data_IF_935576223699
#
_entry.id   IF_935576223699
#
_cell.length_a   1.000
_cell.length_b   1.000
_cell.length_c   1.000
_cell.angle_alpha   90.00
_cell.angle_beta   90.00
_cell.angle_gamma   90.00
#
_symmetry.space_group_name_H-M   'P 1'
#
loop_
_entity.id
_entity.type
_entity.pdbx_description
1 polymer ?
#
# COMPACT_ATOMS: atom_id res chain seq x y z
N UNK A 1 -0.48 -4.08 -17.63
CA UNK A 1 -0.07 -4.22 -16.16
C UNK A 1 0.14 -5.75 -15.46
N UNK A 2 1.66 -5.72 -15.06
CA UNK A 2 2.21 -6.98 -14.72
C UNK A 2 1.43 -7.54 -13.96
N UNK A 3 0.71 -8.63 -13.85
CA UNK A 3 -0.48 -9.01 -12.95
C UNK A 3 0.54 -9.92 -11.60
N UNK A 4 1.48 -10.11 -11.24
CA UNK A 4 2.16 -10.19 -10.64
C UNK A 4 2.87 -9.31 -9.27
N UNK A 5 2.18 -7.93 -9.53
CA UNK A 5 2.64 -6.73 -8.86
C UNK A 5 0.96 -7.01 -7.98
N UNK A 6 0.18 -7.15 -8.48
CA UNK A 6 -1.45 -7.28 -7.78
C UNK A 6 -1.82 -8.25 -6.83
N UNK A 7 -0.93 -9.35 -7.22
CA UNK A 7 -1.08 -10.61 -6.05
C UNK A 7 0.00 -9.94 -4.89
N UNK A 8 0.88 -9.52 -5.23
CA UNK A 8 1.48 -8.95 -3.43
C UNK A 8 0.71 -8.20 -2.65
N UNK A 9 -0.28 -7.22 -3.62
CA UNK A 9 -0.81 -5.87 -3.43
C UNK A 9 -1.66 -6.57 -1.71
N UNK A 10 -2.38 -7.95 -1.72
CA UNK A 10 -3.28 -8.66 -0.47
C UNK A 10 -2.43 -9.50 0.73
N UNK A 11 -0.45 -9.64 0.13
CA UNK A 11 0.36 -10.27 1.10
C UNK A 11 0.60 -9.40 1.93
N UNK A 12 0.37 -7.59 2.26
CA UNK A 12 1.13 -7.34 3.21
C UNK A 12 0.68 -6.09 3.76
N UNK A 13 -0.97 -5.49 3.20
CA UNK A 13 -2.17 -5.16 4.24
C UNK A 13 -2.35 -6.27 5.15
N UNK A 14 -1.38 -6.36 6.36
CA UNK A 14 -2.18 -7.12 7.58
C UNK A 14 -3.60 -6.56 8.28
N UNK A 15 -4.33 -7.20 8.65
CA UNK A 15 -4.59 -9.03 9.25
C UNK A 15 -6.42 -8.43 7.77
N UNK A 16 -6.71 -7.67 7.43
CA UNK A 16 -7.82 -7.42 7.19
C UNK A 16 -8.17 -8.16 5.51
N UNK A 17 -7.21 -8.93 5.14
CA UNK A 17 -7.48 -10.05 4.26
C UNK A 17 -8.64 -10.48 3.61
N UNK A 18 -9.31 -10.36 4.98
CA UNK A 18 -11.03 -11.25 4.98
C UNK A 18 -12.07 -10.25 3.98
N UNK A 19 -11.73 -8.98 4.48
CA UNK A 19 -12.69 -7.78 3.69
C UNK A 19 -12.52 -8.00 2.01
N UNK A 20 -11.14 -7.83 1.49
CA UNK A 20 -11.11 -8.00 0.19
C UNK A 20 -11.39 -9.27 -0.71
N UNK A 21 -11.02 -10.36 0.03
CA UNK A 21 -11.47 -11.99 -0.64
C UNK A 21 -13.77 -12.16 -0.25
N UNK A 22 -13.98 -10.92 0.38
CA UNK A 22 -15.51 -11.15 0.32
C UNK A 22 -16.19 -11.15 -1.12
N UNK A 23 -17.30 -11.41 -1.44
CA UNK A 23 -18.30 -10.51 -2.18
C UNK A 23 -19.04 -9.30 -2.20
N UNK A 24 -18.58 -8.54 -2.87
CA UNK A 24 -19.21 -7.31 -2.79
C UNK A 24 -20.71 -7.93 -3.09
N UNK A 25 -21.65 -6.89 -2.21
CA UNK A 25 -22.67 -7.21 -2.21
C UNK A 25 -23.35 -6.23 -3.34
N UNK A 26 -22.80 -5.15 -4.77
CA UNK A 26 -22.52 -4.91 -5.36
C UNK A 26 -21.60 -5.06 -6.70
N UNK A 27 -21.73 -6.46 -7.29
CA UNK A 27 -20.97 -6.54 -8.43
C UNK A 27 -21.58 -5.73 -9.85
N UNK A 28 -20.19 -5.63 -10.35
CA UNK A 28 -20.38 -5.13 -11.57
C UNK A 28 -20.74 -6.40 -12.66
N UNK A 29 -22.03 -6.31 -12.84
CA UNK A 29 -22.91 -7.29 -14.07
C UNK A 29 -22.65 -7.46 -15.49
N UNK A 30 -22.24 -6.50 -16.07
CA UNK A 30 -22.00 -6.28 -17.42
C UNK A 30 -20.88 -7.20 -17.49
N UNK A 31 -19.99 -7.13 -16.15
CA UNK A 31 -18.44 -8.08 -16.18
C UNK A 31 -18.87 -9.96 -15.85
N UNK A 32 -19.72 -9.56 -14.97
CA UNK A 32 -19.61 -10.69 -14.10
C UNK A 32 -20.94 -12.09 -14.39
N UNK A 33 -22.04 -11.73 -15.80
CA UNK A 33 -22.78 -12.44 -16.52
C UNK A 33 -21.99 -13.21 -17.32
N UNK A 34 -22.47 -14.49 -17.33
CA UNK A 34 -21.68 -15.41 -18.51
C UNK A 34 -22.25 -15.02 -19.87
N UNK A 35 -22.59 -14.09 -20.15
CA UNK A 35 -23.19 -13.96 -21.58
C UNK A 35 -22.65 -12.82 -22.25
N UNK A 36 -21.46 -11.83 -21.04
CA UNK A 36 -21.03 -11.16 -21.47
C UNK A 36 -19.82 -11.31 -22.32
N UNK A 37 -19.64 -10.45 -23.46
CA UNK A 37 -18.62 -10.38 -24.29
C UNK A 37 -17.42 -9.75 -23.77
N UNK A 38 -17.67 -9.48 -22.45
CA UNK A 38 -16.31 -8.67 -21.91
C UNK A 38 -15.62 -10.19 -20.76
N UNK A 39 -14.26 -10.05 -21.62
CA UNK A 39 -13.25 -11.22 -20.31
C UNK A 39 -12.97 -10.53 -19.35
N UNK A 40 -13.31 -11.19 -18.19
CA UNK A 40 -13.22 -10.39 -16.50
C UNK A 40 -11.61 -10.84 -16.46
N UNK A 41 -10.96 -9.41 -15.30
CA UNK A 41 -9.72 -9.65 -15.42
C UNK A 41 -9.07 -10.97 -14.58
N UNK A 42 -10.09 -11.40 -13.61
CA UNK A 42 -9.57 -12.64 -13.28
C UNK A 42 -8.96 -13.63 -14.07
N UNK A 43 -9.94 -13.83 -15.40
CA UNK A 43 -9.90 -14.74 -16.54
C UNK A 43 -8.53 -14.90 -16.98
N UNK A 44 -7.85 -13.12 -17.40
CA UNK A 44 -6.71 -12.80 -18.15
C UNK A 44 -5.78 -13.28 -17.03
N UNK A 45 -5.77 -13.50 -15.87
CA UNK A 45 -5.21 -13.27 -14.56
C UNK A 45 -4.66 -15.11 -14.66
N UNK A 46 -5.26 -16.25 -14.76
CA UNK A 46 -5.50 -17.59 -14.79
C UNK A 46 -4.80 -18.00 -15.69
N UNK A 47 -4.73 -16.97 -17.35
CA UNK A 47 -4.14 -17.05 -18.65
C UNK A 47 -2.78 -16.93 -18.54
N UNK A 48 -2.24 -16.13 -17.69
CA UNK A 48 -0.95 -15.09 -16.96
C UNK A 48 -0.04 -16.26 -16.61
N UNK A 49 -0.70 -17.57 -15.62
CA UNK A 49 -0.13 -18.17 -14.83
C UNK A 49 0.31 -19.91 -15.46
N UNK A 50 -0.15 -19.97 -16.06
CA UNK A 50 0.17 -21.43 -17.07
C UNK A 50 0.45 -21.35 -18.36
N UNK A 51 2.11 -22.54 -18.86
CA UNK A 51 2.59 -23.46 -18.38
C UNK A 51 4.05 -23.29 -18.60
N UNK A 52 5.03 -23.94 -17.71
CA UNK A 52 6.26 -23.80 -17.62
C UNK A 52 6.63 -25.71 -17.71
N UNK A 53 7.26 -26.18 -18.52
CA UNK A 53 7.44 -27.86 -18.78
C UNK A 53 8.95 -27.81 -18.51
N UNK A 54 9.18 -28.88 -18.14
CA UNK A 54 10.90 -29.04 -17.85
C UNK A 54 11.12 -30.20 -18.31
N UNK A 55 11.71 -30.02 -19.34
CA UNK A 55 12.39 -31.35 -20.00
C UNK A 55 13.36 -32.02 -19.16
N UNK A 56 12.97 -33.22 -18.52
CA UNK A 56 13.89 -34.12 -18.10
C UNK A 56 14.40 -35.37 -19.13
N UNK A 57 15.46 -34.56 -19.28
CA UNK A 57 16.36 -36.22 -19.99
C UNK A 57 17.09 -37.24 -19.11
N UNK A 58 16.62 -38.90 -19.31
CA UNK A 58 17.16 -39.75 -18.88
C UNK A 58 18.72 -39.73 -19.41
N UNK A 59 19.47 -40.74 -18.64
CA UNK A 59 20.82 -40.84 -19.39
C UNK A 59 20.85 -41.89 -20.41
N UNK A 60 19.66 -42.41 -20.67
CA UNK A 60 19.75 -43.15 -22.37
C UNK A 60 19.08 -42.43 -23.13
N UNK A 61 19.28 -40.98 -22.72
CA UNK A 61 18.80 -39.98 -24.21
C UNK A 61 17.33 -40.01 -24.08
N UNK A 62 16.05 -40.74 -23.90
CA UNK A 62 14.81 -40.50 -23.98
C UNK A 62 14.48 -39.23 -22.79
N UNK A 63 13.49 -38.08 -23.52
CA UNK A 63 12.84 -37.18 -23.15
C UNK A 63 11.74 -37.71 -22.58
N UNK A 64 11.11 -37.20 -21.35
CA UNK A 64 9.82 -37.79 -20.77
C UNK A 64 9.34 -35.91 -20.30
N UNK A 65 8.30 -35.06 -20.93
CA UNK A 65 7.66 -34.15 -20.38
C UNK A 65 6.75 -34.60 -18.92
N UNK A 66 7.38 -33.40 -17.97
CA UNK A 66 6.75 -33.83 -16.60
C UNK A 66 6.07 -31.90 -16.76
N UNK A 67 4.91 -31.84 -16.49
CA UNK A 67 4.32 -31.05 -16.26
C UNK A 67 4.51 -30.63 -14.32
N UNK A 68 5.52 -29.56 -14.10
CA UNK A 68 5.49 -29.21 -13.12
C UNK A 68 4.65 -28.69 -12.79
N UNK A 69 3.29 -28.94 -12.29
CA UNK A 69 2.02 -27.86 -10.96
C UNK A 69 3.11 -27.41 -9.58
N UNK A 70 3.74 -26.50 -10.05
CA UNK A 70 3.75 -25.60 -8.57
C UNK A 70 3.19 -25.04 -8.19
N UNK A 71 2.20 -26.09 -7.24
CA UNK A 71 0.87 -25.00 -6.39
C UNK A 71 1.54 -24.45 -5.42
N UNK A 72 1.66 -23.22 -5.65
CA UNK A 72 1.49 -21.91 -4.66
C UNK A 72 1.05 -22.22 -3.76
N UNK A 73 1.06 -22.77 -1.96
CA UNK A 73 0.10 -22.34 -1.30
C UNK A 73 -1.30 -21.65 -1.70
N UNK A 74 -2.48 -22.56 -1.80
CA UNK A 74 -3.72 -21.72 -2.19
C UNK A 74 -4.45 -21.08 -0.77
N UNK A 75 -4.36 -19.97 -0.70
CA UNK A 75 -4.64 -19.15 0.13
C UNK A 75 -5.46 -17.44 -0.61
N UNK A 76 -6.34 -18.25 -2.16
CA UNK A 76 -6.70 -17.70 -2.89
C UNK A 76 -7.91 -18.28 -3.12
N UNK A 77 -9.24 -18.45 -2.69
CA UNK A 77 -10.30 -18.44 -3.25
C UNK A 77 -10.70 -17.85 -4.12
N UNK A 78 -10.63 -18.20 -5.39
CA UNK A 78 -11.71 -17.76 -6.66
C UNK A 78 -12.86 -17.49 -6.31
N UNK A 79 -14.13 -16.48 -5.93
CA UNK A 79 -15.76 -16.27 -6.19
C UNK A 79 -16.22 -17.56 -7.11
N UNK A 80 -17.34 -17.97 -6.97
CA UNK A 80 -17.97 -18.69 -7.87
C UNK A 80 -18.23 -17.80 -8.38
N UNK A 81 -19.06 -18.22 -10.03
CA UNK A 81 -19.51 -17.47 -10.82
C UNK A 81 -20.98 -16.67 -10.78
N UNK A 82 -20.93 -15.60 -11.14
CA UNK A 82 -21.91 -14.24 -10.86
C UNK A 82 -21.43 -13.81 -9.40
N UNK A 83 -20.37 -13.87 -8.85
CA UNK A 83 -19.87 -13.38 -8.07
C UNK A 83 -18.66 -12.07 -8.15
N UNK A 84 -18.25 -11.23 -7.54
CA UNK A 84 -17.16 -10.17 -7.94
C UNK A 84 -16.93 -10.33 -5.80
N UNK A 85 -15.13 -10.40 -6.44
CA UNK A 85 -14.76 -10.12 -4.45
C UNK A 85 -14.43 -8.12 -4.92
N UNK A 86 -14.18 -7.68 -3.97
CA UNK A 86 -13.84 -6.45 -3.50
C UNK A 86 -12.43 -6.02 -3.98
N UNK A 87 -11.63 -6.98 -4.10
CA UNK A 87 -9.94 -6.80 -4.69
C UNK A 87 -10.63 -6.77 -6.04
N UNK A 88 -11.83 -7.34 -6.82
CA UNK A 88 -11.41 -7.48 -8.06
C UNK A 88 -11.90 -5.71 -8.45
N UNK A 89 -12.92 -5.54 -7.82
CA UNK A 89 -13.16 -4.02 -7.94
C UNK A 89 -12.09 -3.10 -8.14
N UNK A 90 -11.23 -3.04 -6.54
CA UNK A 90 -10.25 -1.88 -6.71
C UNK A 90 -8.99 -2.05 -7.62
N UNK A 91 -8.32 -3.84 -8.22
CA UNK A 91 -8.18 -4.10 -9.32
C UNK A 91 -8.71 -3.23 -10.83
N UNK A 92 -9.90 -2.98 -10.75
CA UNK A 92 -10.35 -2.66 -12.30
C UNK A 92 -10.41 -0.89 -11.89
N UNK A 93 -10.51 -0.32 -10.56
CA UNK A 93 -10.44 1.18 -10.16
C UNK A 93 -9.23 1.39 -10.54
N UNK A 94 -8.00 0.79 -10.22
CA UNK A 94 -6.68 1.41 -10.63
C UNK A 94 -6.02 0.96 -12.14
N UNK A 95 -6.96 -0.12 -12.96
CA UNK A 95 -6.98 -0.42 -14.34
C UNK A 95 -7.54 1.19 -14.92
N UNK A 96 -8.59 1.72 -14.69
CA UNK A 96 -9.15 2.48 -15.21
C UNK A 96 -8.39 3.99 -15.08
N UNK A 97 -7.95 3.96 -13.60
CA UNK A 97 -7.04 5.20 -13.76
C UNK A 97 -6.22 5.19 -14.49
N UNK A 98 -5.23 4.20 -14.49
CA UNK A 98 -3.77 4.13 -15.40
C UNK A 98 -4.14 3.95 -16.95
N UNK A 99 -5.19 3.75 -17.48
CA UNK A 99 -5.40 4.16 -18.50
C UNK A 99 -5.77 5.39 -18.89
N UNK A 100 -6.67 6.22 -17.76
CA UNK A 100 -6.76 7.53 -18.51
C UNK A 100 -5.70 8.82 -17.56
N UNK A 101 -4.60 7.87 -17.19
CA UNK A 101 -3.76 8.66 -16.89
C UNK A 101 -2.27 8.26 -17.75
N UNK A 102 -2.23 8.01 -18.94
CA UNK A 102 -1.00 7.46 -19.42
C UNK A 102 0.61 7.99 -19.34
N UNK A 103 0.67 9.19 -18.74
CA UNK A 103 2.01 9.45 -18.29
C UNK A 103 2.41 8.88 -17.00
N UNK A 104 1.31 8.55 -16.37
CA UNK A 104 1.96 8.25 -14.64
C UNK A 104 1.72 6.45 -14.97
N UNK A 105 0.47 6.32 -15.19
CA UNK A 105 0.58 4.25 -15.30
C UNK A 105 -0.20 4.10 -13.90
N UNK A 106 0.23 2.45 -13.61
CA UNK A 106 -0.02 2.06 -12.63
C UNK A 106 1.57 2.03 -11.93
N UNK A 107 1.51 2.74 -10.78
CA UNK A 107 3.09 2.37 -9.90
C UNK A 107 2.75 1.63 -8.64
N UNK A 108 3.36 0.59 -8.05
CA UNK A 108 3.35 -0.17 -6.77
C UNK A 108 3.19 0.34 -5.78
N UNK A 109 2.44 0.08 -4.96
CA UNK A 109 1.80 1.00 -4.03
C UNK A 109 0.80 2.03 -3.86
N UNK A 110 0.42 2.73 -5.63
CA UNK A 110 -1.36 3.22 -5.82
C UNK A 110 -2.11 2.66 -4.83
N UNK A 111 -1.86 0.81 -4.78
CA UNK A 111 -2.97 0.40 -4.42
C UNK A 111 -3.34 0.39 -2.67
N UNK A 112 -2.18 0.21 -2.55
CA UNK A 112 -2.17 0.88 -0.61
C UNK A 112 -2.52 1.72 0.00
N UNK A 113 -2.75 2.85 -1.22
CA UNK A 113 -3.53 3.61 -0.99
C UNK A 113 -5.02 3.57 -1.62
N UNK A 114 -5.27 3.21 -2.18
CA UNK A 114 -6.79 2.80 -2.71
C UNK A 114 -7.45 2.21 -1.52
N UNK A 115 -6.86 1.05 -1.38
CA UNK A 115 -7.52 -0.09 0.21
C UNK A 115 -7.99 0.90 0.69
N UNK A 116 -7.74 1.54 1.69
CA UNK A 116 -8.35 2.44 2.51
C UNK A 116 -9.25 2.88 2.13
N UNK A 117 -9.56 4.00 0.78
CA UNK A 117 -10.44 4.91 0.73
C UNK A 117 -11.40 3.70 -0.10
N UNK A 118 -11.33 2.81 -0.71
CA UNK A 118 -12.69 1.37 -1.41
C UNK A 118 -13.51 1.22 0.30
N UNK A 119 -12.37 0.45 1.16
CA UNK A 119 -12.73 -0.25 2.33
C UNK A 119 -14.09 1.17 2.74
N UNK A 120 -13.28 2.25 3.09
CA UNK A 120 -14.17 3.12 3.92
C UNK A 120 -15.67 3.12 3.10
N UNK A 121 -15.83 3.31 1.78
CA UNK A 121 -17.07 3.17 1.02
C UNK A 121 -17.49 2.37 1.16
N UNK A 122 -17.11 1.10 0.78
CA UNK A 122 -17.80 -0.18 0.79
C UNK A 122 -18.02 -0.72 2.01
N UNK A 123 -18.04 -0.35 3.34
CA UNK A 123 -18.12 -0.29 4.43
C UNK A 123 -19.32 0.62 4.92
N UNK A 124 -19.70 1.17 4.12
CA UNK A 124 -20.69 2.38 4.72
C UNK A 124 -21.66 1.87 5.42
N UNK A 125 -22.58 2.35 6.57
CA UNK A 125 -23.58 1.52 7.04
C UNK A 125 -24.75 1.39 6.38
N UNK A 126 -25.08 2.45 5.43
CA UNK A 126 -25.89 2.58 4.66
C UNK A 126 -25.80 2.28 3.16
N UNK A 127 -26.67 1.27 3.00
CA UNK A 127 -26.53 0.18 1.57
C UNK A 127 -26.72 1.58 0.77
N UNK A 128 -27.41 2.71 0.87
CA UNK A 128 -27.38 3.85 -1.12
C UNK A 128 -25.86 4.23 -0.56
N UNK A 129 -25.10 4.44 -0.20
CA UNK A 129 -23.47 4.97 -0.26
C UNK A 129 -23.00 3.56 -0.75
N UNK A 130 -23.43 2.16 -0.31
CA UNK A 130 -22.37 1.25 -0.68
C UNK A 130 -22.27 1.07 -2.07
N UNK A 131 -23.25 0.83 -2.83
CA UNK A 131 -23.39 1.62 -3.80
C UNK A 131 -22.59 1.40 -5.36
N UNK A 132 -22.64 3.28 -4.85
CA UNK A 132 -21.26 3.99 -5.46
C UNK A 132 -19.84 3.65 -4.64
N UNK A 133 -19.54 2.54 -4.05
CA UNK A 133 -18.54 2.81 -3.71
C UNK A 133 -17.38 2.69 -4.33
N UNK A 134 -17.66 2.21 -5.31
CA UNK A 134 -16.63 1.61 -6.73
C UNK A 134 -16.34 3.24 -7.44
N UNK A 135 -17.21 4.03 -7.37
CA UNK A 135 -17.25 5.34 -8.01
C UNK A 135 -16.68 6.43 -7.59
N UNK A 136 -17.20 6.43 -5.88
CA UNK A 136 -16.72 7.27 -5.23
C UNK A 136 -15.06 7.28 -4.77
N UNK A 137 -14.40 5.84 -4.77
CA UNK A 137 -13.50 5.49 -4.37
C UNK A 137 -12.48 5.97 -5.93
N UNK A 138 -13.02 5.89 -6.78
CA UNK A 138 -12.31 6.25 -7.73
C UNK A 138 -11.59 7.70 -8.28
N UNK A 139 -13.33 8.73 -8.35
CA UNK A 139 -12.83 9.93 -7.86
C UNK A 139 -12.06 10.74 -6.41
N UNK A 140 -12.09 10.12 -5.10
CA UNK A 140 -11.39 10.17 -3.85
C UNK A 140 -9.78 9.99 -4.70
N UNK A 141 -9.81 8.41 -4.66
CA UNK A 141 -8.59 7.93 -5.37
C UNK A 141 -7.46 9.14 -6.44
N UNK A 142 -8.26 9.78 -7.55
CA UNK A 142 -7.57 10.56 -8.47
C UNK A 142 -7.25 12.01 -8.01
N UNK A 143 -8.40 12.55 -6.98
CA UNK A 143 -8.01 13.42 -6.40
C UNK A 143 -6.89 13.36 -5.35
N UNK A 144 -6.55 12.86 -4.83
CA UNK A 144 -5.91 12.07 -3.52
C UNK A 144 -4.19 12.20 -4.49
N UNK A 145 -4.55 11.06 -5.51
CA UNK A 145 -3.39 11.23 -6.75
C UNK A 145 -2.74 12.02 -7.18
N UNK A 146 -3.51 13.28 -7.76
CA UNK A 146 -3.43 14.49 -8.48
C UNK A 146 -2.19 14.89 -7.38
N UNK A 147 -1.97 15.15 -5.88
CA UNK A 147 -1.85 15.61 -4.95
C UNK A 147 -0.22 15.21 -4.67
N UNK A 148 -0.34 14.17 -4.44
CA UNK A 148 0.72 12.92 -4.41
C UNK A 148 1.47 12.56 -5.46
N UNK A 149 1.11 12.65 -6.69
CA UNK A 149 1.80 12.50 -7.65
C UNK A 149 3.01 12.39 -7.79
N UNK A 150 3.45 13.53 -7.46
CA UNK A 150 5.07 13.87 -7.67
C UNK A 150 5.67 12.98 -6.91
N UNK A 151 5.23 12.26 -5.43
CA UNK A 151 6.02 11.35 -4.96
C UNK A 151 6.19 10.01 -5.28
N UNK A 152 5.32 9.88 -6.30
CA UNK A 152 5.44 8.29 -7.27
C UNK A 152 6.57 8.55 -8.75
N UNK A 153 6.10 9.59 -8.94
CA UNK A 153 6.89 9.73 -10.17
C UNK A 153 8.42 9.78 -10.11
N UNK A 154 8.94 9.35 -10.07
CA UNK A 154 11.08 9.39 -9.97
C UNK A 154 11.63 10.56 -10.98
N UNK A 155 10.53 10.72 -12.37
CA UNK A 155 11.26 11.73 -12.97
C UNK A 155 10.62 13.18 -12.53
N UNK A 156 9.45 13.27 -11.71
CA UNK A 156 9.41 14.65 -11.14
C UNK A 156 10.11 14.63 -9.83
N UNK A 157 10.28 13.87 -9.20
CA UNK A 157 11.76 13.94 -8.42
C UNK A 157 12.93 14.32 -8.60
N UNK A 158 13.27 15.26 -9.99
CA UNK A 158 14.28 14.98 -10.24
C UNK A 158 14.63 16.98 -9.76
N UNK A 159 14.06 17.53 -9.11
CA UNK A 159 14.02 19.02 -8.45
C UNK A 159 13.98 18.79 -6.82
N UNK A 160 15.13 19.62 -6.95
CA UNK A 160 15.47 19.41 -5.22
C UNK A 160 14.68 20.30 -4.36
N UNK A 161 13.16 20.80 -4.64
CA UNK A 161 12.24 21.51 -4.54
C UNK A 161 10.81 20.31 -3.98
N UNK A 162 10.75 20.08 -4.96
CA UNK A 162 9.17 18.83 -4.27
C UNK A 162 9.61 17.46 -4.61
N UNK A 163 8.76 16.52 -4.23
CA UNK A 163 8.81 14.85 -4.55
C UNK A 163 9.23 14.29 -3.49
N UNK A 164 9.83 13.12 -3.53
CA UNK A 164 9.97 12.54 -1.88
C UNK A 164 11.02 13.08 -1.47
N UNK A 165 12.26 13.60 -2.19
CA UNK A 165 13.39 14.08 -1.82
C UNK A 165 13.36 15.33 -0.86
N UNK A 166 12.51 15.98 -1.61
CA UNK A 166 12.60 17.25 -0.84
C UNK A 166 11.33 17.14 0.27
N UNK A 167 10.62 16.21 0.76
CA UNK A 167 9.70 15.32 2.21
C UNK A 167 10.79 14.63 3.00
N UNK A 168 11.55 13.87 2.71
CA UNK A 168 12.60 13.32 2.93
C UNK A 168 13.71 14.68 3.86
N UNK A 169 14.04 15.38 3.22
CA UNK A 169 14.90 16.22 3.76
C UNK A 169 14.00 17.27 4.62
N UNK A 170 12.94 17.56 4.67
CA UNK A 170 11.85 18.17 5.56
C UNK A 170 12.09 17.26 6.60
N UNK A 171 11.38 16.03 6.54
CA UNK A 171 11.01 15.20 7.92
C UNK A 171 12.68 14.72 8.70
N UNK A 172 13.75 14.96 7.91
CA UNK A 172 15.02 14.78 8.89
C UNK A 172 15.66 16.22 9.44
N UNK A 173 15.00 17.34 8.78
CA UNK A 173 15.29 18.45 9.22
C UNK A 173 14.54 18.49 10.83
N UNK A 174 13.34 18.45 10.45
CA UNK A 174 11.86 18.73 11.51
C UNK A 174 12.77 18.02 12.53
N UNK A 175 12.76 16.00 12.67
CA UNK A 175 13.56 15.54 13.38
C UNK A 175 14.61 16.45 14.03
N UNK A 176 15.52 16.87 13.46
CA UNK A 176 17.09 17.39 14.21
C UNK A 176 16.26 18.79 15.19
N UNK A 177 15.24 19.95 14.40
CA UNK A 177 14.89 20.47 15.23
C UNK A 177 14.41 19.90 16.59
N UNK A 178 13.34 18.74 16.28
CA UNK A 178 12.50 18.74 17.31
C UNK A 178 13.68 17.59 18.81
N UNK A 179 14.14 17.15 18.40
CA UNK A 179 15.46 15.70 19.14
C UNK A 179 16.99 15.93 18.32
N UNK A 180 17.49 16.84 18.84
CA UNK A 180 19.06 16.84 18.15
C UNK A 180 19.70 15.72 18.66
N UNK A 181 19.38 15.31 19.61
CA UNK A 181 20.27 14.12 20.31
C UNK A 181 19.55 12.62 19.39
N UNK A 182 18.49 12.78 19.35
CA UNK A 182 18.26 11.47 18.41
C UNK A 182 18.33 11.39 17.19
N UNK A 183 18.52 12.84 16.13
CA UNK A 183 19.00 12.79 15.17
C UNK A 183 20.38 12.49 15.29
N UNK A 184 21.45 13.06 15.97
CA UNK A 184 22.81 12.70 16.02
C UNK A 184 22.87 11.12 15.79
N UNK A 185 22.32 10.50 17.32
CA UNK A 185 22.23 8.68 17.12
C UNK A 185 21.87 7.90 16.25
N UNK A 186 20.60 8.66 14.97
CA UNK A 186 20.28 8.05 14.29
C UNK A 186 21.56 8.38 12.84
N UNK A 187 22.36 8.98 12.95
CA UNK A 187 23.08 9.78 12.26
C UNK A 187 24.93 8.89 12.26
N UNK A 188 24.98 9.21 13.83
CA UNK A 188 26.20 7.85 13.99
C UNK A 188 25.82 6.39 13.80
N UNK A 189 24.27 5.84 13.71
CA UNK A 189 24.01 4.57 13.57
C UNK A 189 24.09 4.38 11.91
N UNK A 190 24.49 5.46 10.84
CA UNK A 190 24.58 5.33 9.96
C UNK A 190 22.72 5.27 8.93
N UNK A 191 21.79 5.33 9.70
CA UNK A 191 20.75 5.01 9.60
C UNK A 191 20.12 5.72 8.34
N UNK A 192 19.94 5.49 7.52
CA UNK A 192 19.73 6.35 6.57
C UNK A 192 17.84 6.42 6.16
N UNK A 193 17.65 7.59 6.13
CA UNK A 193 15.83 7.70 6.35
C UNK A 193 15.35 6.84 4.67
N UNK A 194 15.67 6.33 3.86
CA UNK A 194 15.80 6.26 2.79
C UNK A 194 15.03 4.89 2.95
N UNK A 195 15.73 3.84 4.01
CA UNK A 195 15.70 2.39 4.37
C UNK A 195 14.25 2.46 5.19
N UNK A 196 13.57 3.62 5.75
CA UNK A 196 12.47 3.24 6.57
C UNK A 196 11.72 4.12 5.93
N UNK A 197 11.65 5.45 6.44
CA UNK A 197 10.59 6.54 5.98
C UNK A 197 9.98 6.84 4.47
N UNK A 198 10.72 6.45 3.22
CA UNK A 198 10.52 6.16 2.44
C UNK A 198 8.78 5.74 1.75
N UNK A 199 8.69 4.58 2.76
CA UNK A 199 7.23 4.05 2.69
C UNK A 199 6.25 4.56 3.31
N UNK A 200 6.59 5.03 4.93
CA UNK A 200 6.22 5.58 5.68
C UNK A 200 5.55 6.48 4.89
N UNK A 201 5.91 7.83 4.04
CA UNK A 201 5.95 9.01 3.71
C UNK A 201 5.23 8.81 1.64
N UNK A 202 5.48 7.71 1.54
CA UNK A 202 5.00 7.43 -0.25
C UNK A 202 3.75 7.05 0.10
N UNK A 203 3.35 6.20 1.29
CA UNK A 203 1.92 5.47 1.47
C UNK A 203 1.42 5.85 2.81
N UNK A 204 1.39 6.71 3.10
CA UNK A 204 0.68 7.96 4.11
C UNK A 204 0.35 6.74 5.53
N UNK A 205 1.80 6.18 6.07
CA UNK A 205 1.56 5.23 6.48
C UNK A 205 0.67 3.88 7.00
N UNK A 206 -0.07 3.91 5.81
CA UNK A 206 -0.67 2.83 5.44
C UNK A 206 -0.26 1.40 5.93
N UNK A 207 0.98 1.15 5.46
CA UNK A 207 1.40 0.04 6.29
C UNK A 207 1.96 -0.12 7.47
N UNK A 208 2.46 0.77 8.00
CA UNK A 208 2.73 0.88 10.00
C UNK A 208 1.87 1.13 10.86
N UNK A 209 0.32 0.88 10.47
CA UNK A 209 -0.45 0.53 11.11
C UNK A 209 -1.50 -0.14 10.61
N UNK A 210 -2.61 -0.72 11.17
CA UNK A 210 -3.52 -2.17 10.76
C UNK A 210 -4.77 -0.95 10.32
N UNK A 211 -5.39 -1.41 9.47
CA UNK A 211 -7.05 0.04 8.85
C UNK A 211 -7.00 0.97 10.21
N UNK A 212 -7.81 -0.02 10.65
CA UNK A 212 -8.78 0.97 12.02
C UNK A 212 -7.91 2.33 11.94
N UNK A 213 -6.47 1.75 12.52
CA UNK A 213 -5.79 2.98 12.65
C UNK A 213 -4.85 3.69 11.31
N UNK A 214 -5.26 3.32 10.33
CA UNK A 214 -5.03 4.32 9.21
C UNK A 214 -5.99 4.95 8.82
N UNK A 215 -7.14 4.50 8.88
CA UNK A 215 -8.06 5.58 9.32
C UNK A 215 -7.99 6.81 9.64
N UNK A 216 -8.16 6.02 10.98
CA UNK A 216 -7.49 7.01 12.10
C UNK A 216 -6.46 8.07 11.96
N UNK A 217 -5.64 7.77 11.46
CA UNK A 217 -4.36 8.70 10.91
C UNK A 217 -5.16 9.89 9.65
N UNK A 218 -5.69 9.19 8.47
CA UNK A 218 -6.28 10.10 7.44
C UNK A 218 -7.13 10.89 8.06
N UNK A 219 -8.28 9.97 8.77
CA UNK A 219 -9.15 11.52 8.91
C UNK A 219 -8.51 12.44 9.76
N UNK A 220 -6.91 12.48 10.35
CA UNK A 220 -6.51 13.92 10.88
C UNK A 220 -5.81 14.47 9.48
N UNK A 221 -5.21 13.30 8.49
CA UNK A 221 -4.64 14.19 7.87
C UNK A 221 -5.56 15.04 6.90
N UNK A 222 -6.67 14.43 6.29
CA UNK A 222 -7.73 14.88 5.58
C UNK A 222 -8.23 16.19 6.12
N UNK A 223 -8.49 16.43 7.57
CA UNK A 223 -8.91 17.48 8.12
C UNK A 223 -8.29 19.00 8.41
N UNK A 224 -6.54 18.43 8.07
CA UNK A 224 -5.51 19.42 7.93
C UNK A 224 -5.39 20.35 6.88
N UNK A 225 -5.51 21.37 7.00
CA UNK A 225 -5.01 21.96 5.15
C UNK A 225 -3.08 21.93 4.86
N UNK A 226 -2.36 21.58 6.32
CA UNK A 226 -1.20 21.41 6.22
C UNK A 226 -0.69 20.02 6.05
N UNK A 227 -1.66 19.01 5.61
CA UNK A 227 -1.45 17.20 6.20
C UNK A 227 -0.14 16.75 5.70
N UNK A 228 0.76 17.14 4.80
CA UNK A 228 1.53 16.61 4.32
C UNK A 228 2.89 16.87 5.65
N UNK A 229 2.85 18.32 5.88
CA UNK A 229 3.58 18.80 7.24
C UNK A 229 3.36 18.18 8.62
N UNK A 230 1.81 17.83 8.50
CA UNK A 230 1.30 17.06 9.76
C UNK A 230 1.97 15.68 9.84
N UNK A 231 1.77 14.80 8.14
CA UNK A 231 2.31 13.36 8.54
C UNK A 231 3.83 13.40 8.70
N UNK A 232 4.93 14.55 8.27
CA UNK A 232 6.09 14.41 8.69
C UNK A 232 6.26 14.37 10.47
N UNK A 233 5.37 15.34 11.43
CA UNK A 233 5.19 15.36 12.38
C UNK A 233 4.88 14.23 12.87
N UNK A 234 3.79 13.03 12.07
CA UNK A 234 3.75 11.59 13.00
C UNK A 234 5.10 10.95 12.92
N UNK A 235 5.87 10.62 11.57
CA UNK A 235 6.61 10.24 11.13
C UNK A 235 7.97 10.52 12.77
N UNK A 236 8.30 11.54 12.89
CA UNK A 236 9.00 12.21 13.45
C UNK A 236 8.81 11.54 15.11
N UNK A 237 7.10 12.19 15.46
CA UNK A 237 6.65 11.24 16.72
C UNK A 237 6.77 10.05 16.69
N UNK A 238 6.81 9.15 15.95
CA UNK A 238 6.95 7.60 15.90
C UNK A 238 8.71 7.68 16.31
N UNK A 239 9.70 8.00 15.55
CA UNK A 239 10.95 7.64 16.04
C UNK A 239 11.07 8.25 17.64
N UNK A 240 10.55 9.54 17.71
CA UNK A 240 10.80 10.00 19.75
C UNK A 240 10.14 9.06 20.14
N UNK A 241 8.85 8.15 20.49
CA UNK A 241 8.79 7.41 20.86
C UNK A 241 9.35 6.17 20.98
N UNK A 242 10.08 5.56 20.53
CA UNK A 242 10.83 4.47 20.26
C UNK A 242 12.81 5.25 20.57
N UNK A 243 12.26 6.35 20.79
CA UNK A 243 13.75 6.75 21.21
C UNK A 243 14.85 6.52 22.30
N UNK A 244 14.20 5.62 23.39
CA UNK A 244 15.30 5.18 24.67
C UNK A 244 15.84 3.53 23.76
N UNK A 245 14.68 3.19 22.76
CA UNK A 245 15.38 1.80 22.33
C UNK A 245 16.49 2.28 21.17
N UNK A 246 16.20 3.13 20.31
CA UNK A 246 17.17 3.84 19.19
C UNK A 246 18.31 4.23 19.83
N UNK A 247 18.36 4.81 21.36
CA UNK A 247 19.65 5.21 21.80
C UNK A 247 20.62 4.06 22.13
N UNK A 248 20.09 3.10 23.15
CA UNK A 248 20.27 1.59 23.05
C UNK A 248 20.92 0.42 22.36
N UNK A 249 20.45 0.41 21.52
CA UNK A 249 20.27 -0.56 20.69
C UNK A 249 21.66 0.16 19.36
N UNK A 250 21.89 -1.26 18.37
CA UNK A 250 22.52 -1.24 17.48
C UNK A 250 21.91 -1.01 16.25
N UNK A 251 22.61 -0.89 15.25
CA UNK A 251 21.50 -0.83 14.18
C UNK A 251 20.93 -1.95 13.17
N UNK A 252 21.33 -3.15 13.27
CA UNK A 252 20.49 -4.38 12.77
C UNK A 252 19.02 -3.89 13.52
N UNK A 253 19.14 -4.00 15.27
CA UNK A 253 17.88 -3.89 16.32
C UNK A 253 17.01 -2.66 15.48
N UNK A 254 17.93 -1.74 15.42
CA UNK A 254 17.16 -0.18 15.39
C UNK A 254 16.46 -0.85 14.10
N UNK A 255 17.08 -0.99 12.65
CA UNK A 255 16.52 -1.15 11.39
C UNK A 255 15.60 -1.83 11.20
N UNK A 256 15.41 -2.96 12.02
CA UNK A 256 13.82 -3.94 12.58
C UNK A 256 13.23 -3.16 13.03
N UNK A 257 13.54 -2.58 14.25
CA UNK A 257 12.30 -1.58 14.96
C UNK A 257 11.96 -0.55 13.85
N UNK A 258 12.65 0.22 13.53
CA UNK A 258 11.66 1.09 12.16
C UNK A 258 10.95 0.78 11.39
N UNK A 259 11.62 -0.28 10.39
CA UNK A 259 10.68 -0.90 9.51
C UNK A 259 9.42 -1.96 10.07
N UNK A 260 9.56 -2.38 11.36
CA UNK A 260 8.54 -3.01 11.53
C UNK A 260 7.78 -2.53 13.04
N UNK A 261 7.27 -1.60 12.57
CA UNK A 261 6.67 -0.32 13.96
C UNK A 261 5.80 -0.95 14.62
N UNK A 262 5.18 -1.63 13.26
CA UNK A 262 3.58 -2.40 14.30
C UNK A 262 4.14 -3.20 15.44
N UNK A 263 5.17 -3.72 15.33
CA UNK A 263 5.39 -4.89 16.52
C UNK A 263 5.70 -4.26 17.63
N UNK A 264 6.05 -2.93 17.54
CA UNK A 264 6.66 -2.28 18.95
C UNK A 264 4.87 -1.82 20.13
N UNK A 265 3.79 -2.25 19.30
CA UNK A 265 2.55 -2.27 19.93
C UNK A 265 2.42 -0.63 20.34
N UNK A 266 2.99 0.10 19.78
CA UNK A 266 3.23 1.94 20.44
C UNK A 266 1.66 1.82 20.05
N UNK A 267 0.87 2.59 21.29
CA UNK A 267 -0.80 3.23 20.60
C UNK A 267 -0.64 4.42 20.17
N UNK A 268 -1.57 4.64 18.57
CA UNK A 268 -1.92 5.21 18.50
C UNK A 268 -2.23 6.43 18.53
N UNK A 269 -2.83 6.79 19.46
CA UNK A 269 -3.27 8.27 20.49
C UNK A 269 -1.88 8.67 20.98
N UNK A 270 -0.69 8.07 21.24
CA UNK A 270 0.34 8.19 21.90
C UNK A 270 0.72 9.17 20.74
N UNK A 271 1.12 8.32 19.53
CA UNK A 271 1.74 8.52 18.39
C UNK A 271 1.17 10.25 17.93
N UNK A 272 -0.19 10.31 18.02
CA UNK A 272 -1.09 11.26 17.49
C UNK A 272 -0.94 12.65 18.39
N UNK A 273 -0.77 11.97 19.75
CA UNK A 273 -0.90 13.45 20.78
C UNK A 273 0.64 14.15 20.68
N UNK A 274 1.88 13.16 20.58
CA UNK A 274 3.17 13.98 20.54
C UNK A 274 3.37 14.40 19.07
N UNK A 275 2.97 13.75 17.71
CA UNK A 275 2.78 14.06 16.97
C UNK A 275 1.97 16.21 17.03
N UNK A 276 0.80 16.08 17.58
CA UNK A 276 0.51 17.47 17.85
C UNK A 276 1.37 18.25 18.06
N UNK A 277 1.91 18.23 19.90
CA UNK A 277 3.35 18.75 20.64
C UNK A 277 3.98 18.81 19.80
N UNK A 278 4.57 18.31 18.98
CA UNK A 278 5.83 18.94 18.05
C UNK A 278 5.71 19.60 17.07
N UNK A 279 4.45 19.87 16.69
CA UNK A 279 3.90 20.38 15.21
C UNK A 279 4.54 21.99 15.22
#
# INVERSE_FOLDING_TARGET
MNIFVLEILLRRLCPDLFFFQKATEYPCKEIIHADSRVETLRKRVEHCVLHSETLKVDRFGKSNMIASRRKTSEEYSLLPDGQEAHWEVVERILFIYAKLNPGQGYVQGMNEILGPIYYTFASDPRNEWKEFAEADSFFCFTNLMAEIRDIFIKTLDLDAVCGIGSMMASFTSKLKEKDEFLYNRIKELDLKPQYYAFRWLTLLLSQEFPLPDVLRIWDSLFADDKRFDFLICICCAMLMILRDEIISEDFPTVMKLVQNFQTSKVDLQRVLSKAVDIR
#
